data_IF_483251175978
#
_entry.id   IF_483251175978
#
_cell.length_a   1.000
_cell.length_b   1.000
_cell.length_c   1.000
_cell.angle_alpha   90.00
_cell.angle_beta   90.00
_cell.angle_gamma   90.00
#
_symmetry.space_group_name_H-M   'P 1'
#
loop_
_entity.id
_entity.type
_entity.pdbx_description
1 polymer ?
#
# COMPACT_ATOMS: atom_id res chain seq x y z
N UNK A 1 3.80 43.53 -27.42
CA UNK A 1 4.00 43.07 -25.71
C UNK A 1 2.97 43.57 -24.83
N UNK A 2 2.25 42.59 -25.01
CA UNK A 2 1.35 43.13 -23.55
C UNK A 2 1.05 41.85 -22.31
N UNK A 3 1.73 41.97 -21.22
CA UNK A 3 1.59 40.87 -20.24
C UNK A 3 0.55 41.55 -19.55
N UNK A 4 -0.61 39.75 -19.81
CA UNK A 4 -1.96 39.90 -18.84
C UNK A 4 -1.03 39.09 -17.39
N UNK A 5 -0.99 39.69 -16.14
CA UNK A 5 -1.36 39.17 -15.12
C UNK A 5 -2.11 38.34 -14.69
N UNK A 6 -1.31 37.15 -14.19
CA UNK A 6 -2.02 36.39 -12.90
C UNK A 6 -3.16 36.64 -12.44
N UNK A 7 -4.39 35.74 -12.33
CA UNK A 7 -5.23 35.58 -11.14
C UNK A 7 -5.06 34.11 -10.82
N UNK A 8 -4.66 33.43 -10.05
CA UNK A 8 -4.44 32.53 -9.00
C UNK A 8 -5.64 32.45 -8.43
N UNK A 9 -6.38 31.74 -8.77
CA UNK A 9 -7.68 31.47 -7.99
C UNK A 9 -7.55 31.12 -6.63
N UNK A 10 -7.50 32.18 -5.45
CA UNK A 10 -7.64 31.66 -4.46
C UNK A 10 -8.97 30.74 -3.93
N UNK A 11 -8.41 28.99 -3.65
CA UNK A 11 -8.89 28.41 -3.19
C UNK A 11 -9.13 28.71 -1.79
N UNK A 12 -9.95 29.44 -1.27
CA UNK A 12 -10.90 29.46 -0.13
C UNK A 12 -10.15 28.66 1.11
N UNK A 13 -9.17 29.48 1.74
CA UNK A 13 -8.91 28.59 3.27
C UNK A 13 -9.98 28.33 3.67
N UNK A 14 -9.85 27.10 4.50
CA UNK A 14 -10.44 26.48 5.95
C UNK A 14 -11.33 26.65 6.15
N UNK A 15 -12.71 26.80 6.22
CA UNK A 15 -14.01 27.11 7.39
C UNK A 15 -14.09 25.69 7.52
N UNK A 16 -13.53 25.51 8.61
CA UNK A 16 -13.70 24.40 9.52
C UNK A 16 -13.14 24.04 10.73
N UNK A 17 -13.25 25.00 11.76
CA UNK A 17 -13.37 24.87 13.03
C UNK A 17 -14.38 24.42 13.93
N UNK A 18 -14.42 23.17 13.81
CA UNK A 18 -15.57 22.21 14.57
C UNK A 18 -14.38 22.25 15.70
N UNK A 19 -16.04 22.49 16.80
CA UNK A 19 -15.54 22.81 18.07
C UNK A 19 -16.37 21.42 18.92
N UNK A 20 -15.40 20.33 18.98
CA UNK A 20 -14.98 19.35 19.59
C UNK A 20 -14.17 19.47 20.87
N UNK A 21 -14.03 20.15 22.05
CA UNK A 21 -13.48 20.11 23.10
C UNK A 21 -13.25 18.67 23.88
N UNK A 22 -12.36 17.78 23.80
CA UNK A 22 -11.92 17.17 24.92
C UNK A 22 -11.34 16.30 25.05
N UNK A 23 -9.89 15.97 25.57
CA UNK A 23 -8.86 15.25 26.21
C UNK A 23 -7.62 15.35 25.14
N UNK A 24 -6.81 16.44 25.94
CA UNK A 24 -5.06 16.84 25.12
C UNK A 24 -5.61 17.40 23.96
N UNK A 25 -5.16 18.73 24.23
CA UNK A 25 -4.83 19.50 22.83
C UNK A 25 -3.82 18.87 21.77
N UNK A 26 -4.33 18.14 20.72
CA UNK A 26 -3.41 17.99 19.68
C UNK A 26 -2.88 18.93 18.64
N UNK A 27 -1.95 18.73 17.98
CA UNK A 27 -1.56 19.63 16.84
C UNK A 27 -2.52 18.75 15.91
N UNK A 28 -2.63 19.68 14.80
CA UNK A 28 -2.73 19.32 13.24
C UNK A 28 -2.03 18.26 13.13
N UNK A 29 -2.36 16.97 12.21
CA UNK A 29 -1.68 16.12 11.78
C UNK A 29 -0.73 16.97 10.41
N UNK A 30 0.65 16.65 10.25
CA UNK A 30 1.55 16.82 9.72
C UNK A 30 1.30 16.37 7.62
N UNK A 31 0.67 17.24 6.80
CA UNK A 31 0.30 16.81 5.39
C UNK A 31 1.80 16.65 4.57
N UNK A 32 1.55 15.59 4.01
CA UNK A 32 3.31 14.92 3.89
C UNK A 32 3.23 15.65 2.07
N UNK A 33 4.33 16.23 1.23
CA UNK A 33 4.25 16.77 0.30
C UNK A 33 5.27 16.17 -0.55
N UNK A 34 4.57 15.82 -1.64
CA UNK A 34 5.93 15.21 -2.63
C UNK A 34 6.74 16.07 -2.94
N UNK A 35 7.86 15.46 -3.08
CA UNK A 35 9.51 16.43 -3.42
C UNK A 35 9.81 15.41 -4.22
N UNK A 36 11.51 16.15 -4.63
CA UNK A 36 12.31 15.79 -5.97
C UNK A 36 12.96 14.60 -5.76
N UNK A 37 13.73 14.17 -4.18
CA UNK A 37 13.76 13.25 -3.69
C UNK A 37 12.84 11.67 -4.31
N UNK A 38 11.86 12.12 -4.33
CA UNK A 38 11.26 10.52 -4.66
C UNK A 38 10.83 10.41 -5.96
N UNK A 39 11.25 11.36 -7.05
CA UNK A 39 11.91 10.94 -8.42
C UNK A 39 12.57 9.73 -8.59
N UNK A 40 13.70 9.95 -7.17
CA UNK A 40 14.68 9.27 -7.70
C UNK A 40 14.69 7.82 -7.48
N UNK A 41 14.14 7.43 -6.48
CA UNK A 41 12.97 6.36 -5.83
C UNK A 41 12.37 5.50 -7.10
N UNK A 42 11.60 6.34 -7.66
CA UNK A 42 10.82 5.80 -8.89
C UNK A 42 12.26 5.59 -10.41
N UNK A 43 13.56 6.15 -9.90
CA UNK A 43 14.06 5.55 -11.12
C UNK A 43 14.60 4.29 -10.83
N UNK A 44 15.10 4.25 -9.56
CA UNK A 44 15.40 2.77 -9.22
C UNK A 44 14.63 1.59 -9.04
N UNK A 45 13.36 1.71 -8.58
CA UNK A 45 12.09 0.74 -8.84
C UNK A 45 12.24 0.81 -10.41
N UNK A 46 11.89 1.62 -11.23
CA UNK A 46 11.73 1.33 -13.09
C UNK A 46 12.75 0.60 -13.12
N UNK A 47 14.54 0.74 -12.88
CA UNK A 47 15.41 0.30 -13.13
C UNK A 47 15.53 -1.57 -13.00
N UNK A 48 15.10 -1.77 -11.75
CA UNK A 48 15.01 -2.95 -11.23
C UNK A 48 13.86 -4.17 -11.88
N UNK A 49 12.73 -3.53 -12.38
CA UNK A 49 11.67 -3.98 -13.36
C UNK A 49 12.40 -4.40 -14.38
N UNK A 50 12.75 -3.61 -15.28
CA UNK A 50 13.51 -3.72 -16.54
C UNK A 50 14.16 -4.43 -16.57
N UNK A 51 15.43 -4.41 -15.00
CA UNK A 51 16.17 -6.06 -15.29
C UNK A 51 15.37 -6.93 -14.79
N UNK A 52 14.57 -7.04 -14.26
CA UNK A 52 13.68 -8.46 -14.20
C UNK A 52 12.79 -8.86 -15.02
N UNK A 53 12.68 -7.74 -15.82
CA UNK A 53 11.55 -8.45 -16.90
C UNK A 53 12.63 -9.08 -17.92
N UNK A 54 14.06 -8.31 -18.24
CA UNK A 54 14.85 -9.02 -19.57
C UNK A 54 15.53 -10.47 -19.06
N UNK A 55 15.52 -11.14 -17.56
CA UNK A 55 15.43 -12.59 -16.91
C UNK A 55 14.01 -13.14 -17.09
N UNK A 56 12.98 -12.93 -17.04
CA UNK A 56 11.10 -13.17 -17.07
C UNK A 56 11.35 -14.00 -18.41
N UNK A 57 11.76 -13.02 -19.84
CA UNK A 57 11.44 -13.59 -21.23
C UNK A 57 12.15 -14.67 -21.56
N UNK A 58 12.57 -15.55 -20.59
CA UNK A 58 13.10 -16.79 -20.87
C UNK A 58 12.79 -18.20 -19.90
N UNK A 59 12.28 -18.10 -18.54
CA UNK A 59 11.31 -18.97 -18.39
C UNK A 59 10.49 -18.01 -17.53
N UNK A 60 8.82 -18.19 -17.83
CA UNK A 60 8.31 -19.72 -17.69
C UNK A 60 7.64 -19.88 -15.88
N UNK A 61 6.68 -19.59 -15.75
CA UNK A 61 6.14 -20.13 -14.21
C UNK A 61 6.87 -20.71 -13.76
N UNK A 62 7.22 -20.49 -11.83
CA UNK A 62 7.30 -21.00 -10.85
C UNK A 62 7.20 -19.83 -9.78
N UNK A 63 6.11 -20.49 -9.04
CA UNK A 63 5.66 -19.84 -7.77
C UNK A 63 7.05 -20.50 -7.05
N UNK A 64 7.43 -19.47 -5.91
CA UNK A 64 8.08 -19.28 -4.93
C UNK A 64 7.57 -19.27 -3.68
N UNK A 65 6.92 -20.36 -2.99
CA UNK A 65 7.33 -20.22 -1.17
C UNK A 65 7.29 -21.73 -1.45
N UNK A 66 7.95 -22.70 -1.82
CA UNK A 66 8.24 -23.77 -1.46
C UNK A 66 8.81 -23.96 -0.06
N UNK A 67 8.51 -24.05 0.78
CA UNK A 67 8.79 -24.38 2.67
C UNK A 67 8.39 -25.82 2.03
N UNK A 68 9.09 -26.79 2.43
CA UNK A 68 9.05 -28.34 2.33
C UNK A 68 7.86 -28.48 3.70
N UNK A 69 6.81 -28.36 3.58
CA UNK A 69 6.07 -29.84 4.18
C UNK A 69 4.78 -30.03 3.33
N UNK A 70 5.02 -31.30 3.27
CA UNK A 70 4.14 -31.74 2.22
C UNK A 70 2.30 -31.33 2.97
N UNK A 71 1.91 -30.80 3.77
CA UNK A 71 0.80 -30.29 4.07
C UNK A 71 -0.17 -29.41 3.05
N UNK A 72 -1.37 -30.19 2.73
CA UNK A 72 -2.14 -29.80 1.48
C UNK A 72 -2.71 -28.33 2.07
N UNK A 73 -2.58 -27.72 1.25
CA UNK A 73 -2.94 -25.99 1.42
C UNK A 73 -4.08 -25.71 2.17
N UNK A 74 -5.18 -26.89 2.82
CA UNK A 74 -6.22 -26.91 3.43
C UNK A 74 -5.90 -27.22 4.63
N UNK A 75 -4.72 -28.19 5.01
CA UNK A 75 -4.01 -28.06 6.38
C UNK A 75 -3.36 -26.99 6.78
N UNK A 76 -2.51 -25.90 6.08
CA UNK A 76 -1.73 -25.11 5.97
C UNK A 76 -3.12 -23.79 6.60
N UNK A 77 -4.05 -23.82 5.75
CA UNK A 77 -5.00 -22.34 6.30
C UNK A 77 -5.78 -23.04 7.51
N UNK A 78 -6.01 -24.42 7.74
CA UNK A 78 -6.69 -24.58 9.22
C UNK A 78 -5.56 -24.54 10.10
N UNK A 79 -4.64 -24.73 10.02
CA UNK A 79 -3.41 -24.20 11.01
C UNK A 79 -3.85 -22.71 11.55
N UNK A 80 -3.88 -21.88 10.35
CA UNK A 80 -3.26 -20.42 10.72
C UNK A 80 -4.30 -19.80 10.75
N UNK A 81 -5.55 -20.26 10.90
CA UNK A 81 -7.02 -19.72 11.03
C UNK A 81 -7.56 -20.54 12.85
N UNK A 82 -6.86 -21.90 13.09
CA UNK A 82 -7.06 -22.00 14.50
C UNK A 82 -8.02 -23.00 14.40
N UNK A 83 -8.46 -23.56 12.73
CA UNK A 83 -9.92 -24.61 12.83
C UNK A 83 -9.61 -25.79 13.68
N UNK A 84 -10.83 -25.86 14.30
CA UNK A 84 -11.11 -27.24 15.36
C UNK A 84 -12.74 -27.61 15.10
N UNK A 85 -12.42 -28.83 13.62
CA UNK A 85 -14.09 -29.13 13.67
C UNK A 85 -14.59 -29.94 14.57
N UNK A 86 -15.91 -29.57 14.88
CA UNK A 86 -16.73 -30.13 15.43
C UNK A 86 -17.23 -31.21 15.01
N UNK A 87 -17.36 -32.56 15.76
CA UNK A 87 -18.17 -33.44 15.61
C UNK A 87 -19.34 -33.43 14.77
N UNK A 88 -19.55 -33.93 13.86
CA UNK A 88 -21.15 -33.95 12.68
C UNK A 88 -21.57 -35.01 13.83
N UNK A 89 -22.66 -34.70 14.59
CA UNK A 89 -23.84 -35.37 15.36
C UNK A 89 -24.25 -36.34 14.04
N UNK A 90 -24.25 -37.72 14.03
CA UNK A 90 -24.30 -38.54 13.56
C UNK A 90 -26.07 -38.61 13.41
N UNK A 91 -27.29 -37.97 12.32
CA UNK A 91 -28.53 -38.51 12.61
C UNK A 91 -28.67 -39.82 12.04
#
# INVERSE_FOLDING_TARGET
>A
MSGVSSTFSEHSFCTGFNEQFLKMFHRKPTRIELKVEDLQEYETMKKENEQKSSIEDKEGDITTEAVADEKTQKEIVAERIGYKPQPKDSI
#
